data_IF_638581999216
#
_entry.id   IF_638581999216
#
_cell.length_a   1.000
_cell.length_b   1.000
_cell.length_c   1.000
_cell.angle_alpha   90.00
_cell.angle_beta   90.00
_cell.angle_gamma   90.00
#
_symmetry.space_group_name_H-M   'P 1'
#
loop_
_entity.id
_entity.type
_entity.pdbx_description
1 polymer ?
2 polymer ?
3 polymer ?
4 non-polymer ?
5 non-polymer ?
6 water ?
#
loop_
_entity_poly.entity_id
_entity_poly.type
_entity_poly.pdbx_seq_one_letter_code
_entity_poly.pdbx_strand_id
1 'polydeoxyribonucleotide' '(DG)(DG)(DG)(DG)(DT)(DG)(DT)(DG)(DG)(DT)(DA)(DG)' ?
2 'polydeoxyribonucleotide' '(DA)(DT)(DC)(DG)(DC)(DT)(DA)(DC)(DC)(DA)(DC)(DA)(DC)(DC)(DC)(DC)(DT)' ?
#
# COMPACT_ATOMS: atom_id res chain seq x y z
N UNK C 12 -17.12 -22.70 1.93
CA UNK C 12 -17.97 -21.60 1.47
C UNK C 12 -18.65 -20.87 2.62
N UNK C 13 -18.36 -19.58 2.75
CA UNK C 13 -18.89 -18.73 3.82
C UNK C 13 -19.52 -17.50 3.18
N UNK C 14 -20.83 -17.37 3.33
CA UNK C 14 -21.57 -16.28 2.71
C UNK C 14 -21.61 -15.08 3.64
N UNK C 15 -21.98 -13.93 3.08
CA UNK C 15 -21.86 -12.69 3.82
C UNK C 15 -22.77 -12.64 5.04
N UNK C 16 -23.83 -13.44 5.07
CA UNK C 16 -24.69 -13.43 6.24
C UNK C 16 -24.29 -14.49 7.27
N UNK C 17 -23.19 -15.17 7.06
CA UNK C 17 -22.62 -16.13 7.99
C UNK C 17 -21.74 -15.39 8.99
N UNK C 18 -21.80 -15.72 10.27
CA UNK C 18 -20.96 -14.99 11.24
C UNK C 18 -19.46 -15.06 10.93
N UNK C 19 -18.99 -16.09 10.24
CA UNK C 19 -17.57 -16.27 9.96
C UNK C 19 -17.12 -15.56 8.70
N UNK C 20 -17.95 -14.71 8.10
CA UNK C 20 -17.61 -14.16 6.80
C UNK C 20 -16.44 -13.19 6.91
N UNK C 21 -16.48 -12.29 7.88
CA UNK C 21 -15.40 -11.31 8.02
C UNK C 21 -14.06 -12.00 8.18
N UNK C 22 -14.00 -12.97 9.08
CA UNK C 22 -12.75 -13.67 9.35
C UNK C 22 -12.23 -14.36 8.10
N UNK C 23 -13.10 -15.05 7.36
CA UNK C 23 -12.65 -15.81 6.21
C UNK C 23 -12.28 -14.88 5.06
N UNK C 24 -13.06 -13.83 4.85
CA UNK C 24 -12.68 -12.86 3.82
C UNK C 24 -11.31 -12.27 4.11
N UNK C 25 -11.11 -11.78 5.34
CA UNK C 25 -9.83 -11.18 5.69
C UNK C 25 -8.70 -12.19 5.59
N UNK C 26 -8.96 -13.44 5.96
CA UNK C 26 -7.89 -14.43 5.88
C UNK C 26 -7.48 -14.67 4.43
N UNK C 27 -8.39 -14.44 3.48
CA UNK C 27 -8.12 -14.69 2.06
C UNK C 27 -7.65 -13.45 1.31
N UNK C 28 -7.85 -12.26 1.87
CA UNK C 28 -7.71 -11.02 1.12
C UNK C 28 -6.28 -10.51 1.24
N UNK C 29 -5.55 -10.53 0.12
CA UNK C 29 -4.19 -10.01 0.15
C UNK C 29 -4.18 -8.51 0.44
N UNK C 30 -5.21 -7.78 0.00
CA UNK C 30 -5.25 -6.35 0.28
C UNK C 30 -5.44 -6.08 1.78
N UNK C 31 -6.31 -6.85 2.44
CA UNK C 31 -6.40 -6.76 3.90
C UNK C 31 -5.05 -7.03 4.53
N UNK C 32 -4.38 -8.09 4.10
CA UNK C 32 -3.10 -8.45 4.70
C UNK C 32 -2.09 -7.32 4.51
N UNK C 33 -2.06 -6.70 3.33
CA UNK C 33 -1.14 -5.59 3.11
C UNK C 33 -1.38 -4.48 4.13
N UNK C 34 -2.65 -4.15 4.37
CA UNK C 34 -2.99 -3.08 5.32
C UNK C 34 -2.68 -3.48 6.75
N UNK C 35 -3.06 -4.70 7.14
CA UNK C 35 -2.78 -5.14 8.51
C UNK C 35 -1.27 -5.24 8.74
N UNK C 36 -0.52 -5.75 7.77
CA UNK C 36 0.91 -5.79 7.96
C UNK C 36 1.46 -4.38 8.12
N UNK C 37 0.99 -3.45 7.29
CA UNK C 37 1.52 -2.09 7.37
C UNK C 37 1.23 -1.48 8.73
N UNK C 38 0.00 -1.63 9.21
CA UNK C 38 -0.36 -1.00 10.49
C UNK C 38 0.41 -1.60 11.65
N UNK C 39 0.62 -2.92 11.63
CA UNK C 39 1.38 -3.54 12.72
C UNK C 39 2.85 -3.12 12.68
N UNK C 40 3.42 -2.94 11.49
CA UNK C 40 4.78 -2.43 11.41
C UNK C 40 4.87 -1.00 11.94
N UNK C 41 3.86 -0.17 11.68
CA UNK C 41 3.91 1.19 12.20
C UNK C 41 3.80 1.20 13.73
N UNK C 42 2.90 0.38 14.29
CA UNK C 42 2.80 0.28 15.75
C UNK C 42 4.09 -0.23 16.37
N UNK C 43 4.70 -1.25 15.73
CA UNK C 43 5.92 -1.82 16.25
C UNK C 43 7.04 -0.79 16.25
N UNK C 44 7.08 0.05 15.21
CA UNK C 44 8.02 1.15 15.21
C UNK C 44 7.77 2.07 16.41
N UNK C 45 6.51 2.44 16.62
CA UNK C 45 6.20 3.40 17.67
C UNK C 45 6.58 2.85 19.03
N UNK C 46 6.40 1.56 19.24
CA UNK C 46 6.75 0.95 20.53
C UNK C 46 8.25 0.93 20.76
N UNK C 47 9.00 0.38 19.81
CA UNK C 47 10.45 0.28 19.96
C UNK C 47 11.10 1.64 20.17
N UNK C 48 10.43 2.71 19.77
CA UNK C 48 11.01 4.04 19.86
C UNK C 48 10.26 4.89 20.88
N UNK C 49 9.50 4.23 21.77
CA UNK C 49 8.66 4.90 22.75
C UNK C 49 9.47 5.87 23.59
N UNK C 50 10.71 5.53 23.88
CA UNK C 50 11.59 6.41 24.63
C UNK C 50 12.81 6.84 23.85
N UNK C 51 13.26 6.02 22.91
CA UNK C 51 14.28 6.47 21.96
C UNK C 51 13.74 7.67 21.18
N UNK C 52 14.57 8.68 20.99
CA UNK C 52 14.21 9.79 20.11
C UNK C 52 14.92 9.54 18.78
N UNK C 53 14.26 8.76 17.95
CA UNK C 53 14.70 8.48 16.60
C UNK C 53 14.06 9.54 15.69
N UNK C 54 14.91 10.40 15.11
CA UNK C 54 14.49 11.52 14.29
C UNK C 54 15.73 12.04 13.59
N UNK C 55 15.51 12.60 12.43
CA UNK C 55 16.53 13.30 11.66
C UNK C 55 16.35 14.78 11.96
N UNK C 56 17.43 15.48 12.21
CA UNK C 56 17.37 16.91 12.44
C UNK C 56 17.94 17.64 11.24
N UNK C 57 17.63 18.93 11.14
CA UNK C 57 18.27 19.76 10.11
C UNK C 57 19.78 19.73 10.24
N UNK C 58 20.30 19.34 11.40
CA UNK C 58 21.74 19.27 11.63
C UNK C 58 22.37 18.17 10.78
N UNK C 59 21.59 17.18 10.39
CA UNK C 59 22.11 16.01 9.72
C UNK C 59 22.11 16.21 8.22
N UNK C 60 23.15 15.73 7.57
CA UNK C 60 23.10 15.42 6.14
C UNK C 60 22.93 13.93 6.04
N UNK C 61 21.98 13.48 5.24
CA UNK C 61 21.60 12.08 5.25
C UNK C 61 21.53 11.55 3.83
N UNK C 62 21.66 10.25 3.73
CA UNK C 62 21.47 9.55 2.48
C UNK C 62 20.33 8.56 2.70
N UNK C 63 19.49 8.40 1.67
CA UNK C 63 18.32 7.54 1.72
C UNK C 63 18.58 6.29 0.92
N UNK C 64 18.39 5.15 1.57
CA UNK C 64 18.41 3.86 0.91
C UNK C 64 16.96 3.40 0.94
N UNK C 65 16.38 3.23 -0.23
CA UNK C 65 15.01 2.77 -0.36
C UNK C 65 15.09 1.35 -0.89
N UNK C 66 14.64 0.42 -0.07
CA UNK C 66 14.87 -1.01 -0.27
C UNK C 66 13.51 -1.69 -0.46
N UNK C 67 13.42 -2.59 -1.43
CA UNK C 67 12.15 -3.23 -1.75
C UNK C 67 12.40 -4.62 -2.31
N UNK C 68 11.69 -5.64 -1.84
CA UNK C 68 11.81 -6.95 -2.46
C UNK C 68 11.41 -6.86 -3.93
N UNK C 69 12.02 -7.67 -4.77
CA UNK C 69 11.56 -7.80 -6.15
C UNK C 69 10.41 -8.78 -6.17
N UNK C 70 9.37 -8.51 -6.95
CA UNK C 70 8.17 -9.40 -7.07
C UNK C 70 7.98 -10.21 -5.78
N UNK C 71 7.79 -9.54 -4.64
CA UNK C 71 7.71 -10.19 -3.34
C UNK C 71 6.82 -11.43 -3.31
N UNK C 72 5.51 -11.28 -3.50
CA UNK C 72 4.63 -12.45 -3.38
C UNK C 72 5.06 -13.56 -4.33
N UNK C 73 5.33 -13.22 -5.59
CA UNK C 73 5.76 -14.21 -6.55
C UNK C 73 7.00 -14.95 -6.07
N UNK C 74 8.03 -14.20 -5.69
CA UNK C 74 9.26 -14.85 -5.22
C UNK C 74 8.94 -15.79 -4.05
N UNK C 75 8.34 -15.26 -2.98
CA UNK C 75 8.13 -16.08 -1.79
C UNK C 75 7.21 -17.25 -2.10
N UNK C 76 6.16 -17.02 -2.90
CA UNK C 76 5.28 -18.12 -3.28
C UNK C 76 6.03 -19.17 -4.07
N UNK C 77 7.00 -18.74 -4.86
CA UNK C 77 7.80 -19.72 -5.59
C UNK C 77 8.67 -20.52 -4.62
N UNK C 78 9.54 -19.84 -3.86
CA UNK C 78 10.48 -20.52 -2.96
C UNK C 78 9.79 -21.52 -2.06
N UNK C 79 8.55 -21.23 -1.65
CA UNK C 79 7.77 -22.06 -0.73
C UNK C 79 6.71 -22.87 -1.43
N UNK C 80 6.73 -22.93 -2.77
CA UNK C 80 5.71 -23.66 -3.50
C UNK C 80 5.63 -25.11 -3.01
N UNK C 81 4.43 -25.69 -3.13
CA UNK C 81 4.23 -27.07 -2.74
C UNK C 81 4.90 -28.00 -3.76
N UNK C 82 5.02 -29.27 -3.37
CA UNK C 82 5.64 -30.26 -4.25
C UNK C 82 4.96 -30.34 -5.62
N UNK C 83 3.72 -29.86 -5.71
CA UNK C 83 2.97 -29.89 -6.97
C UNK C 83 3.54 -28.93 -8.03
N UNK C 84 4.37 -27.95 -7.63
CA UNK C 84 5.04 -27.04 -8.56
C UNK C 84 6.55 -27.16 -8.46
N UNK C 85 7.03 -28.36 -8.16
CA UNK C 85 8.45 -28.55 -7.91
C UNK C 85 9.29 -28.18 -9.12
N UNK C 86 8.82 -28.50 -10.33
CA UNK C 86 9.65 -28.36 -11.52
C UNK C 86 9.60 -26.98 -12.14
N UNK C 87 8.68 -26.11 -11.69
CA UNK C 87 8.55 -24.80 -12.27
C UNK C 87 9.79 -23.96 -11.97
N UNK C 88 10.13 -23.07 -12.91
CA UNK C 88 11.42 -22.36 -12.93
C UNK C 88 11.17 -20.85 -12.93
N UNK C 89 11.63 -20.19 -11.87
CA UNK C 89 11.38 -18.77 -11.69
C UNK C 89 12.04 -17.92 -12.75
N UNK C 90 13.18 -18.38 -13.28
CA UNK C 90 13.93 -17.64 -14.27
C UNK C 90 13.40 -17.86 -15.67
N UNK C 91 12.59 -18.88 -15.89
CA UNK C 91 12.15 -19.19 -17.25
C UNK C 91 10.65 -19.17 -17.43
N UNK C 92 9.85 -19.40 -16.38
CA UNK C 92 8.43 -19.49 -16.71
C UNK C 92 7.69 -18.26 -16.21
N UNK C 93 6.61 -17.85 -16.90
CA UNK C 93 5.80 -16.72 -16.41
C UNK C 93 4.95 -17.15 -15.23
N UNK C 94 5.15 -16.49 -14.10
CA UNK C 94 4.56 -16.92 -12.83
C UNK C 94 3.73 -15.78 -12.27
N UNK C 95 2.51 -16.10 -11.83
CA UNK C 95 1.68 -15.17 -11.09
C UNK C 95 1.19 -15.83 -9.81
N UNK C 96 0.84 -14.99 -8.83
CA UNK C 96 0.17 -15.41 -7.61
C UNK C 96 -1.27 -14.92 -7.69
N UNK C 97 -2.22 -15.83 -7.47
CA UNK C 97 -3.63 -15.46 -7.58
C UNK C 97 -4.47 -16.54 -6.94
N UNK C 98 -5.72 -16.19 -6.61
CA UNK C 98 -6.64 -17.15 -6.02
C UNK C 98 -7.22 -18.09 -7.08
N UNK C 99 -7.60 -17.55 -8.23
CA UNK C 99 -8.46 -18.28 -9.12
C UNK C 99 -7.86 -18.46 -10.50
N UNK C 100 -8.74 -18.59 -11.49
CA UNK C 100 -8.39 -18.96 -12.85
C UNK C 100 -8.86 -17.98 -13.91
N UNK C 101 -9.94 -17.23 -13.66
CA UNK C 101 -10.47 -16.32 -14.66
C UNK C 101 -10.35 -14.86 -14.21
N UNK C 102 -11.40 -14.34 -13.55
CA UNK C 102 -11.40 -12.94 -13.14
C UNK C 102 -10.81 -12.77 -11.73
N UNK C 103 -9.66 -13.38 -11.54
CA UNK C 103 -8.94 -13.34 -10.27
C UNK C 103 -7.77 -12.39 -10.40
N UNK C 104 -7.60 -11.53 -9.40
CA UNK C 104 -6.54 -10.53 -9.44
C UNK C 104 -5.18 -11.21 -9.45
N UNK C 105 -4.27 -10.69 -10.23
CA UNK C 105 -2.87 -11.11 -10.14
C UNK C 105 -2.20 -10.24 -9.08
N UNK C 106 -1.92 -10.82 -7.92
CA UNK C 106 -1.33 -10.05 -6.81
C UNK C 106 0.15 -9.75 -7.04
N UNK C 107 0.84 -10.56 -7.85
CA UNK C 107 2.26 -10.43 -8.10
C UNK C 107 2.63 -11.29 -9.29
N UNK C 108 3.55 -10.82 -10.13
CA UNK C 108 4.02 -11.64 -11.24
C UNK C 108 5.53 -11.49 -11.35
N UNK C 109 6.20 -12.54 -11.84
CA UNK C 109 7.65 -12.42 -11.91
C UNK C 109 8.03 -11.64 -13.16
N UNK C 110 9.33 -11.43 -13.36
CA UNK C 110 9.76 -10.53 -14.41
C UNK C 110 9.71 -11.21 -15.77
N UNK C 111 9.82 -12.54 -15.80
CA UNK C 111 9.46 -13.32 -16.99
C UNK C 111 8.04 -12.99 -17.43
N UNK C 112 7.07 -13.12 -16.52
CA UNK C 112 5.70 -12.76 -16.87
C UNK C 112 5.61 -11.30 -17.31
N UNK C 113 6.30 -10.40 -16.60
CA UNK C 113 6.26 -8.99 -16.96
C UNK C 113 6.85 -8.74 -18.33
N UNK C 114 7.72 -9.63 -18.79
CA UNK C 114 8.33 -9.51 -20.11
C UNK C 114 7.30 -9.64 -21.23
N UNK C 115 6.16 -10.27 -20.96
CA UNK C 115 5.05 -10.33 -21.92
C UNK C 115 4.03 -9.23 -21.69
N UNK C 116 4.31 -8.27 -20.81
CA UNK C 116 3.40 -7.19 -20.54
C UNK C 116 2.39 -7.41 -19.44
N UNK C 117 2.54 -8.45 -18.63
CA UNK C 117 1.60 -8.70 -17.54
C UNK C 117 1.92 -7.78 -16.37
N UNK C 118 0.90 -7.28 -15.70
CA UNK C 118 1.06 -6.33 -14.60
C UNK C 118 0.23 -6.79 -13.41
N UNK C 119 0.74 -6.50 -12.22
CA UNK C 119 -0.04 -6.72 -11.01
C UNK C 119 -1.40 -6.06 -11.16
N UNK C 120 -2.43 -6.67 -10.57
CA UNK C 120 -3.78 -6.14 -10.68
C UNK C 120 -4.59 -6.65 -11.86
N UNK C 121 -3.92 -7.13 -12.92
CA UNK C 121 -4.61 -7.74 -14.04
C UNK C 121 -5.40 -8.96 -13.57
N UNK C 122 -6.48 -9.26 -14.28
CA UNK C 122 -7.15 -10.54 -14.08
C UNK C 122 -6.39 -11.63 -14.81
N UNK C 123 -6.54 -12.87 -14.34
CA UNK C 123 -5.81 -13.99 -14.94
C UNK C 123 -6.17 -14.14 -16.40
N UNK C 124 -7.46 -14.06 -16.72
CA UNK C 124 -7.90 -14.22 -18.10
C UNK C 124 -7.16 -13.28 -19.03
N UNK C 125 -7.08 -12.00 -18.66
CA UNK C 125 -6.40 -11.06 -19.55
C UNK C 125 -4.93 -11.39 -19.68
N UNK C 126 -4.25 -11.64 -18.56
CA UNK C 126 -2.85 -12.01 -18.64
C UNK C 126 -2.61 -13.29 -19.43
N UNK C 127 -3.62 -14.17 -19.51
CA UNK C 127 -3.48 -15.38 -20.31
C UNK C 127 -3.44 -15.07 -21.80
N UNK C 128 -4.16 -14.02 -22.21
CA UNK C 128 -4.16 -13.65 -23.62
C UNK C 128 -2.83 -13.05 -24.05
N UNK C 129 -2.00 -12.62 -23.11
CA UNK C 129 -0.82 -11.87 -23.47
C UNK C 129 0.36 -12.77 -23.73
N UNK C 130 0.16 -14.07 -23.63
CA UNK C 130 1.22 -15.05 -23.85
C UNK C 130 1.08 -15.66 -25.24
N UNK C 131 2.19 -15.85 -25.95
CA UNK C 131 2.14 -16.61 -27.21
C UNK C 131 1.71 -18.04 -26.96
N UNK C 132 1.29 -18.72 -28.03
CA UNK C 132 0.91 -20.12 -27.93
C UNK C 132 2.10 -20.98 -27.55
N UNK C 133 1.86 -22.01 -26.75
CA UNK C 133 2.93 -22.86 -26.27
C UNK C 133 3.55 -22.43 -24.96
N UNK C 134 3.49 -21.14 -24.65
CA UNK C 134 3.95 -20.65 -23.36
C UNK C 134 2.78 -20.70 -22.40
N UNK C 135 2.96 -21.34 -21.25
CA UNK C 135 1.87 -21.52 -20.30
C UNK C 135 2.11 -20.70 -19.04
N UNK C 136 1.03 -20.11 -18.54
CA UNK C 136 1.06 -19.31 -17.34
C UNK C 136 1.04 -20.19 -16.09
N UNK C 137 1.89 -19.86 -15.13
CA UNK C 137 1.93 -20.59 -13.87
C UNK C 137 1.22 -19.77 -12.81
N UNK C 138 0.19 -20.36 -12.19
CA UNK C 138 -0.61 -19.72 -11.14
C UNK C 138 -0.28 -20.37 -9.80
N UNK C 139 0.50 -19.63 -8.92
CA UNK C 139 0.79 -20.16 -7.59
C UNK C 139 -0.17 -19.61 -6.55
N UNK C 140 -0.52 -20.41 -5.53
CA UNK C 140 -1.35 -19.90 -4.44
C UNK C 140 -0.57 -18.96 -3.54
N UNK C 141 -1.31 -18.11 -2.83
CA UNK C 141 -0.71 -17.27 -1.82
C UNK C 141 -0.17 -18.10 -0.66
N UNK C 142 0.86 -17.55 0.02
CA UNK C 142 1.47 -18.16 1.21
C UNK C 142 1.69 -17.05 2.24
N UNK C 143 0.59 -16.65 2.89
CA UNK C 143 0.61 -15.42 3.68
C UNK C 143 1.53 -15.54 4.88
N UNK C 144 1.46 -16.68 5.58
CA UNK C 144 2.33 -16.85 6.74
C UNK C 144 3.80 -16.70 6.35
N UNK C 145 4.22 -17.37 5.27
CA UNK C 145 5.61 -17.25 4.87
C UNK C 145 5.92 -15.90 4.26
N UNK C 146 4.91 -15.18 3.74
CA UNK C 146 5.15 -13.79 3.35
C UNK C 146 5.54 -13.00 4.57
N UNK C 147 4.84 -13.21 5.68
CA UNK C 147 5.18 -12.48 6.90
C UNK C 147 6.53 -12.93 7.45
N UNK C 148 6.83 -14.23 7.37
CA UNK C 148 8.10 -14.71 7.94
C UNK C 148 9.29 -14.14 7.17
N UNK C 149 9.20 -14.05 5.85
CA UNK C 149 10.28 -13.46 5.06
C UNK C 149 10.45 -11.99 5.37
N UNK C 150 9.34 -11.28 5.62
CA UNK C 150 9.45 -9.88 6.00
C UNK C 150 10.13 -9.71 7.34
N UNK C 151 9.80 -10.55 8.31
CA UNK C 151 10.49 -10.48 9.60
C UNK C 151 11.99 -10.58 9.41
N UNK C 152 12.41 -11.52 8.56
CA UNK C 152 13.84 -11.69 8.28
C UNK C 152 14.41 -10.45 7.61
N UNK C 153 13.62 -9.83 6.73
CA UNK C 153 13.97 -8.58 6.10
C UNK C 153 14.26 -7.49 7.14
N UNK C 154 13.29 -7.22 8.02
CA UNK C 154 13.48 -6.15 8.99
C UNK C 154 14.53 -6.51 10.02
N UNK C 155 14.70 -7.81 10.30
CA UNK C 155 15.72 -8.24 11.25
C UNK C 155 17.13 -8.05 10.71
N UNK C 156 17.35 -8.38 9.44
CA UNK C 156 18.64 -8.13 8.80
C UNK C 156 18.92 -6.64 8.71
N UNK C 157 17.93 -5.85 8.30
CA UNK C 157 18.13 -4.41 8.23
C UNK C 157 18.67 -3.87 9.53
N UNK C 158 18.06 -4.27 10.65
CA UNK C 158 18.46 -3.74 11.96
C UNK C 158 19.85 -4.24 12.35
N UNK C 159 20.10 -5.54 12.21
CA UNK C 159 21.37 -6.03 12.71
C UNK C 159 22.57 -5.56 11.90
N UNK C 160 22.36 -5.02 10.70
CA UNK C 160 23.49 -4.43 9.96
C UNK C 160 24.06 -3.21 10.69
N UNK C 161 23.25 -2.53 11.49
CA UNK C 161 23.68 -1.39 12.31
C UNK C 161 24.22 -0.23 11.48
N UNK C 162 23.85 -0.11 10.21
CA UNK C 162 24.38 0.95 9.37
C UNK C 162 23.39 2.09 9.17
N UNK C 163 22.19 2.00 9.75
CA UNK C 163 21.15 3.01 9.57
C UNK C 163 20.82 3.67 10.89
N UNK C 164 20.44 4.94 10.79
CA UNK C 164 20.01 5.70 11.95
C UNK C 164 18.50 5.72 12.08
N UNK C 165 17.81 5.56 10.97
CA UNK C 165 16.35 5.50 10.98
C UNK C 165 15.95 4.46 9.94
N UNK C 166 15.08 3.54 10.34
CA UNK C 166 14.60 2.47 9.48
C UNK C 166 13.09 2.62 9.43
N UNK C 167 12.57 3.08 8.29
CA UNK C 167 11.16 3.44 8.20
C UNK C 167 10.38 2.34 7.50
N UNK C 168 9.36 1.76 8.14
CA UNK C 168 8.58 0.72 7.47
C UNK C 168 7.55 1.34 6.53
N UNK C 169 7.64 0.98 5.26
CA UNK C 169 6.67 1.41 4.26
C UNK C 169 5.61 0.35 4.07
N UNK C 170 6.03 -0.92 4.08
CA UNK C 170 5.12 -2.03 3.88
C UNK C 170 5.86 -3.33 4.20
N UNK C 171 5.13 -4.44 4.10
CA UNK C 171 5.66 -5.77 4.38
C UNK C 171 6.97 -6.04 3.67
N UNK C 172 7.15 -5.49 2.46
CA UNK C 172 8.29 -5.81 1.64
C UNK C 172 9.12 -4.59 1.30
N UNK C 173 8.93 -3.48 1.98
CA UNK C 173 9.52 -2.23 1.51
C UNK C 173 9.88 -1.36 2.69
N UNK C 174 11.06 -0.75 2.63
CA UNK C 174 11.49 0.10 3.73
C UNK C 174 12.36 1.24 3.23
N UNK C 175 12.19 2.42 3.84
CA UNK C 175 13.05 3.56 3.60
C UNK C 175 14.02 3.64 4.77
N UNK C 176 15.30 3.44 4.48
CA UNK C 176 16.35 3.39 5.49
C UNK C 176 17.23 4.63 5.35
N UNK C 177 17.63 5.24 6.46
CA UNK C 177 18.27 6.55 6.46
C UNK C 177 19.61 6.47 7.17
N UNK C 178 20.68 6.92 6.50
CA UNK C 178 22.01 6.99 7.08
C UNK C 178 22.42 8.44 7.19
N UNK C 179 22.85 8.84 8.38
CA UNK C 179 23.34 10.19 8.62
C UNK C 179 24.83 10.22 8.32
N UNK C 180 25.25 11.26 7.62
CA UNK C 180 26.65 11.40 7.21
C UNK C 180 27.25 12.51 8.07
N UNK C 181 28.20 12.20 8.94
CA UNK C 181 28.99 13.25 9.58
C UNK C 181 29.64 14.14 8.52
N UNK C 182 29.59 15.45 8.75
CA UNK C 182 30.49 16.35 8.04
C UNK C 182 31.95 15.95 8.25
N UNK C 183 32.24 15.20 9.31
CA UNK C 183 33.58 14.69 9.58
C UNK C 183 34.03 13.68 8.54
N UNK C 184 33.09 13.12 7.78
CA UNK C 184 33.38 12.01 6.88
C UNK C 184 33.00 12.41 5.47
N UNK C 185 33.76 11.87 4.54
CA UNK C 185 33.53 12.07 3.13
C UNK C 185 32.81 10.82 2.62
N UNK C 186 31.53 10.97 2.28
CA UNK C 186 30.79 9.88 1.67
C UNK C 186 31.20 9.74 0.21
N UNK C 187 31.35 8.49 -0.24
CA UNK C 187 31.72 8.21 -1.62
C UNK C 187 30.76 7.21 -2.22
N UNK C 188 30.73 7.15 -3.55
CA UNK C 188 29.87 6.14 -4.22
C UNK C 188 30.46 4.75 -4.02
N UNK C 189 31.77 4.65 -3.72
CA UNK C 189 32.35 3.35 -3.41
C UNK C 189 31.77 2.78 -2.13
N UNK C 190 31.73 3.58 -1.06
CA UNK C 190 31.11 3.15 0.18
C UNK C 190 29.64 2.81 -0.04
N UNK C 191 28.93 3.62 -0.84
CA UNK C 191 27.48 3.42 -1.03
C UNK C 191 27.20 2.14 -1.82
N UNK C 192 27.99 1.87 -2.85
CA UNK C 192 27.85 0.61 -3.55
C UNK C 192 28.09 -0.55 -2.59
N UNK C 193 29.08 -0.41 -1.71
CA UNK C 193 29.41 -1.52 -0.82
C UNK C 193 28.26 -1.78 0.13
N UNK C 194 27.67 -0.71 0.67
CA UNK C 194 26.52 -0.86 1.56
C UNK C 194 25.37 -1.54 0.83
N UNK C 195 25.05 -1.07 -0.37
CA UNK C 195 24.02 -1.71 -1.18
C UNK C 195 24.28 -3.20 -1.35
N UNK C 196 25.51 -3.55 -1.74
CA UNK C 196 25.84 -4.95 -1.98
C UNK C 196 25.75 -5.76 -0.69
N UNK C 197 26.20 -5.19 0.43
CA UNK C 197 26.03 -5.87 1.72
C UNK C 197 24.55 -6.09 2.00
N UNK C 198 23.76 -5.01 1.92
CA UNK C 198 22.32 -5.11 2.16
C UNK C 198 21.73 -6.19 1.29
N UNK C 199 22.03 -6.16 0.00
CA UNK C 199 21.42 -7.14 -0.90
C UNK C 199 21.85 -8.56 -0.54
N UNK C 200 23.15 -8.75 -0.27
CA UNK C 200 23.68 -10.08 0.05
C UNK C 200 23.07 -10.63 1.33
N UNK C 201 23.15 -9.86 2.41
CA UNK C 201 22.63 -10.30 3.70
C UNK C 201 21.16 -10.67 3.61
N UNK C 202 20.37 -9.87 2.89
CA UNK C 202 18.94 -10.15 2.80
C UNK C 202 18.68 -11.39 1.96
N UNK C 203 19.44 -11.57 0.88
CA UNK C 203 19.34 -12.81 0.12
C UNK C 203 19.68 -14.03 0.99
N UNK C 204 20.59 -13.86 1.95
CA UNK C 204 20.96 -14.95 2.84
C UNK C 204 19.92 -15.11 3.94
N UNK C 205 19.51 -14.00 4.56
CA UNK C 205 18.57 -14.06 5.67
C UNK C 205 17.18 -14.54 5.28
N UNK C 206 16.76 -14.29 4.03
CA UNK C 206 15.47 -14.75 3.53
C UNK C 206 15.58 -16.04 2.75
N UNK C 207 16.78 -16.59 2.62
CA UNK C 207 16.98 -17.86 1.93
C UNK C 207 16.46 -17.82 0.49
N UNK C 208 16.86 -16.80 -0.26
CA UNK C 208 16.59 -16.79 -1.70
C UNK C 208 15.85 -15.60 -2.25
N UNK C 209 15.39 -14.65 -1.43
CA UNK C 209 14.67 -13.50 -1.94
C UNK C 209 15.63 -12.35 -2.25
N UNK C 210 15.32 -11.59 -3.29
CA UNK C 210 16.16 -10.48 -3.72
C UNK C 210 15.48 -9.15 -3.46
N UNK C 211 16.27 -8.14 -3.08
CA UNK C 211 15.80 -6.76 -2.97
C UNK C 211 16.59 -5.90 -3.95
N UNK C 212 15.93 -4.88 -4.47
CA UNK C 212 16.63 -3.82 -5.18
C UNK C 212 16.64 -2.56 -4.34
N UNK C 213 17.58 -1.66 -4.64
CA UNK C 213 17.82 -0.53 -3.75
C UNK C 213 17.99 0.73 -4.57
N UNK C 214 17.29 1.78 -4.16
CA UNK C 214 17.50 3.12 -4.67
C UNK C 214 18.23 3.93 -3.61
N UNK C 215 19.24 4.66 -4.05
CA UNK C 215 20.17 5.32 -3.14
C UNK C 215 20.38 6.75 -3.61
N UNK C 216 20.10 7.72 -2.75
CA UNK C 216 20.09 9.12 -3.17
C UNK C 216 20.06 10.00 -1.93
N UNK C 217 19.95 11.30 -2.17
CA UNK C 217 19.85 12.32 -1.12
C UNK C 217 18.50 13.03 -1.11
N UNK C 218 17.50 12.50 -1.84
CA UNK C 218 16.11 12.85 -1.61
C UNK C 218 15.30 11.55 -1.60
N UNK C 219 14.13 11.60 -0.97
CA UNK C 219 13.28 10.42 -0.97
C UNK C 219 12.75 10.13 -2.37
N UNK C 220 12.37 11.18 -3.09
CA UNK C 220 11.80 10.97 -4.39
C UNK C 220 12.85 10.40 -5.34
N UNK C 221 14.06 10.95 -5.33
CA UNK C 221 15.10 10.37 -6.18
C UNK C 221 15.42 8.93 -5.75
N UNK C 222 15.40 8.67 -4.44
CA UNK C 222 15.66 7.30 -4.01
C UNK C 222 14.58 6.35 -4.52
N UNK C 223 13.33 6.82 -4.63
CA UNK C 223 12.27 5.98 -5.17
C UNK C 223 12.47 5.75 -6.65
N UNK C 224 12.78 6.81 -7.38
CA UNK C 224 13.02 6.66 -8.81
C UNK C 224 14.22 5.77 -9.06
N UNK C 225 15.32 6.03 -8.34
CA UNK C 225 16.50 5.16 -8.42
C UNK C 225 16.12 3.70 -8.27
N UNK C 226 15.20 3.42 -7.34
CA UNK C 226 14.79 2.06 -7.06
C UNK C 226 14.08 1.45 -8.27
N UNK C 227 13.16 2.19 -8.86
CA UNK C 227 12.54 1.69 -10.09
C UNK C 227 13.61 1.46 -11.13
N UNK C 228 14.55 2.40 -11.26
CA UNK C 228 15.66 2.19 -12.19
C UNK C 228 16.45 0.96 -11.81
N UNK C 229 16.58 0.67 -10.51
CA UNK C 229 17.40 -0.46 -10.10
C UNK C 229 16.78 -1.81 -10.43
N UNK C 230 15.45 -1.92 -10.42
CA UNK C 230 14.86 -3.25 -10.57
C UNK C 230 15.17 -3.79 -11.96
N UNK C 231 15.19 -5.12 -12.13
CA UNK C 231 15.15 -6.15 -11.09
C UNK C 231 16.52 -6.53 -10.48
N UNK C 232 16.53 -6.81 -9.18
CA UNK C 232 17.69 -7.41 -8.52
C UNK C 232 18.97 -6.61 -8.78
N UNK C 233 18.88 -5.30 -8.57
CA UNK C 233 20.08 -4.50 -8.70
C UNK C 233 20.03 -3.30 -7.77
N UNK C 234 20.92 -2.35 -7.96
CA UNK C 234 20.82 -1.14 -7.17
C UNK C 234 21.25 0.03 -8.02
N UNK C 235 20.78 1.21 -7.62
CA UNK C 235 21.10 2.41 -8.35
C UNK C 235 21.39 3.52 -7.35
N UNK C 236 22.40 4.31 -7.69
CA UNK C 236 22.87 5.41 -6.88
C UNK C 236 22.73 6.65 -7.73
N UNK C 237 21.78 7.54 -7.42
CA UNK C 237 21.62 8.76 -8.21
C UNK C 237 21.36 9.94 -7.29
N UNK C 238 22.37 10.79 -7.12
CA UNK C 238 22.22 11.96 -6.27
C UNK C 238 21.75 13.13 -7.11
N UNK C 239 21.28 14.18 -6.42
CA UNK C 239 20.87 15.37 -7.13
C UNK C 239 21.97 15.83 -8.08
N UNK C 240 23.23 15.70 -7.66
CA UNK C 240 24.34 16.14 -8.48
C UNK C 240 24.51 15.32 -9.76
N UNK C 241 23.98 14.11 -9.81
CA UNK C 241 24.06 13.24 -10.99
C UNK C 241 22.84 13.33 -11.90
N UNK C 242 21.92 14.26 -11.64
CA UNK C 242 20.72 14.32 -12.46
C UNK C 242 21.09 14.64 -13.90
N UNK C 243 20.32 14.09 -14.84
CA UNK C 243 20.66 14.19 -16.25
C UNK C 243 19.46 13.83 -17.11
N UNK C 244 19.52 14.28 -18.36
CA UNK C 244 18.49 13.95 -19.33
C UNK C 244 18.31 12.43 -19.44
N UNK C 245 19.43 11.69 -19.53
CA UNK C 245 19.36 10.23 -19.56
C UNK C 245 18.60 9.67 -18.38
N UNK C 246 18.66 10.32 -17.23
CA UNK C 246 17.89 9.86 -16.09
C UNK C 246 16.41 10.12 -16.31
N UNK C 247 16.02 11.38 -16.51
CA UNK C 247 14.59 11.68 -16.61
C UNK C 247 13.95 10.96 -17.79
N UNK C 248 14.71 10.75 -18.88
CA UNK C 248 14.15 10.12 -20.07
C UNK C 248 13.72 8.68 -19.84
N UNK C 249 14.22 8.06 -18.77
CA UNK C 249 13.97 6.65 -18.56
C UNK C 249 12.76 6.37 -17.67
N UNK C 250 11.92 7.37 -17.40
CA UNK C 250 10.79 7.19 -16.50
C UNK C 250 9.49 7.60 -17.17
N UNK C 251 8.45 6.79 -16.95
CA UNK C 251 7.07 7.15 -17.26
C UNK C 251 6.58 8.22 -16.29
N UNK C 252 5.52 8.92 -16.69
CA UNK C 252 4.96 9.97 -15.84
C UNK C 252 4.40 9.41 -14.54
N UNK C 253 3.81 8.22 -14.58
CA UNK C 253 3.24 7.63 -13.38
C UNK C 253 4.28 6.92 -12.54
N UNK C 254 5.57 7.08 -12.84
CA UNK C 254 6.61 6.69 -11.90
C UNK C 254 6.80 7.72 -10.79
N UNK C 255 6.29 8.93 -10.99
CA UNK C 255 6.38 9.96 -9.97
C UNK C 255 5.45 9.65 -8.82
N UNK C 256 5.91 9.68 -7.57
CA UNK C 256 4.99 9.46 -6.45
C UNK C 256 3.92 10.52 -6.43
N UNK C 257 2.69 10.10 -6.17
CA UNK C 257 1.58 11.00 -6.27
C UNK C 257 0.88 10.97 -7.61
N UNK C 258 1.51 10.40 -8.64
CA UNK C 258 0.91 10.36 -9.99
C UNK C 258 0.37 8.95 -10.23
N UNK C 259 -0.92 8.78 -9.94
CA UNK C 259 -1.68 7.64 -10.38
C UNK C 259 -2.45 7.97 -11.66
N UNK C 260 -3.39 7.08 -11.99
CA UNK C 260 -3.99 7.11 -13.33
C UNK C 260 -4.77 8.41 -13.59
N UNK C 261 -5.46 8.93 -12.57
CA UNK C 261 -6.24 10.16 -12.76
C UNK C 261 -5.33 11.36 -12.97
N UNK C 262 -4.28 11.48 -12.17
CA UNK C 262 -3.33 12.55 -12.40
C UNK C 262 -2.63 12.37 -13.75
N UNK C 263 -2.24 11.13 -14.08
CA UNK C 263 -1.65 10.85 -15.37
C UNK C 263 -2.53 11.38 -16.51
N UNK C 264 -3.81 10.98 -16.49
CA UNK C 264 -4.73 11.40 -17.54
C UNK C 264 -4.76 12.91 -17.67
N UNK C 265 -4.79 13.63 -16.54
CA UNK C 265 -4.83 15.08 -16.58
C UNK C 265 -3.54 15.66 -17.16
N UNK C 266 -2.39 15.09 -16.76
CA UNK C 266 -1.12 15.57 -17.27
C UNK C 266 -1.00 15.34 -18.78
N UNK C 267 -1.44 14.18 -19.24
CA UNK C 267 -1.38 13.89 -20.67
C UNK C 267 -2.23 14.89 -21.45
N UNK C 268 -3.40 15.23 -20.91
CA UNK C 268 -4.25 16.23 -21.56
C UNK C 268 -3.58 17.60 -21.60
N UNK C 269 -3.08 18.06 -20.46
CA UNK C 269 -2.52 19.40 -20.40
C UNK C 269 -1.25 19.56 -21.22
N UNK C 270 -0.43 18.52 -21.33
CA UNK C 270 0.90 18.71 -21.88
C UNK C 270 1.18 17.78 -23.05
N UNK C 271 0.13 17.42 -23.80
CA UNK C 271 0.29 16.87 -25.15
C UNK C 271 0.93 15.49 -25.10
N UNK C 272 0.45 14.68 -24.17
CA UNK C 272 0.89 13.30 -23.99
C UNK C 272 2.41 13.19 -23.89
N UNK C 273 3.03 13.77 -22.85
CA UNK C 273 4.42 13.46 -22.56
C UNK C 273 4.59 11.97 -22.36
N UNK C 274 5.70 11.42 -22.86
CA UNK C 274 5.93 9.99 -22.75
C UNK C 274 7.10 9.66 -21.84
N UNK C 275 7.68 10.68 -21.20
CA UNK C 275 8.70 10.44 -20.19
C UNK C 275 8.75 11.66 -19.29
N UNK C 276 9.31 11.47 -18.10
CA UNK C 276 9.53 12.62 -17.23
C UNK C 276 10.39 13.68 -17.90
N UNK C 277 11.30 13.29 -18.77
CA UNK C 277 12.06 14.29 -19.51
C UNK C 277 11.14 15.12 -20.40
N UNK C 278 10.23 14.47 -21.13
CA UNK C 278 9.24 15.22 -21.91
C UNK C 278 8.48 16.20 -21.04
N UNK C 279 7.92 15.70 -19.93
CA UNK C 279 7.14 16.56 -19.05
C UNK C 279 7.99 17.69 -18.48
N UNK C 280 9.24 17.36 -18.12
CA UNK C 280 10.13 18.33 -17.51
C UNK C 280 10.37 19.51 -18.44
N UNK C 281 10.50 19.23 -19.75
CA UNK C 281 10.87 20.27 -20.70
C UNK C 281 9.67 21.05 -21.19
N UNK C 282 8.45 20.54 -20.99
CA UNK C 282 7.27 21.20 -21.50
C UNK C 282 6.49 21.97 -20.45
N UNK C 283 6.78 21.78 -19.17
CA UNK C 283 5.86 22.27 -18.15
C UNK C 283 6.25 23.63 -17.64
N UNK C 284 5.24 24.42 -17.31
CA UNK C 284 5.34 25.59 -16.46
C UNK C 284 4.58 25.30 -15.17
N UNK C 285 5.12 25.77 -14.04
CA UNK C 285 4.50 25.46 -12.75
C UNK C 285 3.03 25.88 -12.69
N UNK C 286 2.70 27.02 -13.28
CA UNK C 286 1.32 27.51 -13.24
C UNK C 286 0.38 26.51 -13.92
N UNK C 287 0.67 26.16 -15.17
CA UNK C 287 -0.17 25.20 -15.89
C UNK C 287 -0.25 23.88 -15.15
N UNK C 288 0.87 23.46 -14.57
CA UNK C 288 0.90 22.25 -13.76
C UNK C 288 -0.10 22.34 -12.61
N UNK C 289 0.00 23.39 -11.80
CA UNK C 289 -0.97 23.58 -10.72
C UNK C 289 -2.39 23.57 -11.27
N UNK C 290 -2.59 24.23 -12.41
CA UNK C 290 -3.91 24.30 -13.01
C UNK C 290 -4.40 22.92 -13.42
N UNK C 291 -3.50 22.07 -13.88
CA UNK C 291 -3.90 20.77 -14.41
C UNK C 291 -4.33 19.82 -13.29
N UNK C 292 -3.55 19.75 -12.22
CA UNK C 292 -3.67 18.65 -11.26
C UNK C 292 -3.95 19.13 -9.84
N UNK C 293 -3.77 20.41 -9.53
CA UNK C 293 -3.97 20.90 -8.18
C UNK C 293 -2.75 21.65 -7.67
N UNK C 294 -2.96 22.61 -6.79
CA UNK C 294 -1.86 23.47 -6.33
C UNK C 294 -0.80 22.67 -5.58
N UNK C 295 -1.22 21.92 -4.57
CA UNK C 295 -0.26 21.18 -3.75
C UNK C 295 0.39 20.04 -4.52
N UNK C 296 -0.41 19.25 -5.26
CA UNK C 296 0.16 18.22 -6.11
C UNK C 296 1.02 18.83 -7.20
N UNK C 297 0.52 19.88 -7.87
CA UNK C 297 1.34 20.58 -8.84
C UNK C 297 2.70 20.99 -8.32
N UNK C 298 2.75 21.50 -7.09
CA UNK C 298 4.03 21.92 -6.53
C UNK C 298 4.92 20.73 -6.16
N UNK C 299 4.32 19.60 -5.75
CA UNK C 299 5.09 18.42 -5.44
C UNK C 299 5.72 17.83 -6.70
N UNK C 300 4.96 17.81 -7.78
CA UNK C 300 5.52 17.32 -9.04
C UNK C 300 6.65 18.23 -9.49
N UNK C 301 6.43 19.54 -9.35
CA UNK C 301 7.46 20.50 -9.71
C UNK C 301 8.72 20.25 -8.91
N UNK C 302 8.59 20.15 -7.60
CA UNK C 302 9.75 19.84 -6.75
C UNK C 302 10.37 18.51 -7.15
N UNK C 303 9.54 17.50 -7.41
CA UNK C 303 10.09 16.19 -7.78
C UNK C 303 10.87 16.27 -9.08
N UNK C 304 10.39 17.07 -10.03
CA UNK C 304 11.10 17.17 -11.29
C UNK C 304 12.44 17.87 -11.15
N UNK C 305 12.77 18.39 -9.97
CA UNK C 305 14.11 18.85 -9.65
C UNK C 305 14.83 17.88 -8.74
N UNK C 306 14.25 16.72 -8.46
CA UNK C 306 14.83 15.80 -7.49
C UNK C 306 14.66 16.21 -6.05
N UNK C 307 13.69 17.06 -5.74
CA UNK C 307 13.57 17.59 -4.39
C UNK C 307 12.25 17.18 -3.74
N UNK C 308 12.33 16.82 -2.46
CA UNK C 308 11.14 16.48 -1.71
C UNK C 308 10.39 17.75 -1.32
N UNK C 309 9.06 17.64 -1.25
CA UNK C 309 8.21 18.68 -0.68
C UNK C 309 8.19 18.58 0.84
N UNK C 310 7.70 19.63 1.50
CA UNK C 310 7.74 19.59 2.96
C UNK C 310 6.82 18.52 3.52
N UNK C 311 5.75 18.17 2.78
CA UNK C 311 4.87 17.13 3.28
C UNK C 311 5.60 15.78 3.34
N UNK C 312 6.31 15.41 2.26
CA UNK C 312 7.04 14.15 2.31
C UNK C 312 8.13 14.17 3.36
N UNK C 313 8.71 15.33 3.63
CA UNK C 313 9.84 15.39 4.55
C UNK C 313 9.47 15.10 6.00
N UNK C 314 8.18 15.18 6.35
CA UNK C 314 7.81 15.01 7.76
C UNK C 314 8.15 13.64 8.28
N UNK C 315 8.12 12.62 7.42
CA UNK C 315 8.42 11.28 7.90
C UNK C 315 9.86 11.18 8.40
N UNK C 316 10.72 12.09 8.00
CA UNK C 316 12.11 12.08 8.44
C UNK C 316 12.30 12.87 9.73
N UNK C 317 11.73 14.08 9.79
CA UNK C 317 11.97 14.94 10.92
C UNK C 317 11.06 14.65 12.08
N UNK C 318 9.88 14.09 11.84
CA UNK C 318 9.00 13.67 12.94
C UNK C 318 8.29 12.39 12.59
N UNK C 319 9.00 11.27 12.65
CA UNK C 319 8.41 10.01 12.20
C UNK C 319 7.35 9.48 13.14
N UNK C 320 7.42 9.80 14.43
CA UNK C 320 6.44 9.24 15.36
C UNK C 320 5.04 9.79 15.12
N UNK C 321 4.90 11.04 14.69
CA UNK C 321 3.56 11.50 14.38
C UNK C 321 3.12 11.09 12.98
N UNK C 322 4.04 10.85 12.07
CA UNK C 322 3.60 10.41 10.75
C UNK C 322 3.03 9.00 10.82
N UNK C 323 3.68 8.12 11.59
CA UNK C 323 3.28 6.71 11.68
C UNK C 323 2.18 6.47 12.69
N UNK C 324 1.77 7.54 13.38
CA UNK C 324 0.68 7.45 14.40
C UNK C 324 -0.67 7.30 13.71
N UNK C 325 -1.37 6.21 13.98
CA UNK C 325 -2.70 5.97 13.43
C UNK C 325 -3.68 7.06 13.85
N UNK C 326 -4.36 7.66 12.88
CA UNK C 326 -5.28 8.76 13.15
C UNK C 326 -6.74 8.40 12.92
N UNK C 327 -7.02 7.28 12.26
CA UNK C 327 -8.37 6.82 12.04
C UNK C 327 -8.30 5.32 11.85
N UNK C 328 -9.45 4.67 11.89
CA UNK C 328 -9.47 3.22 11.85
C UNK C 328 -10.75 2.77 11.15
N UNK C 329 -10.66 1.74 10.31
CA UNK C 329 -11.81 1.40 9.48
C UNK C 329 -11.64 0.02 8.85
N UNK C 330 -12.74 -0.48 8.29
CA UNK C 330 -12.75 -1.68 7.46
C UNK C 330 -13.63 -1.45 6.25
N UNK C 331 -13.33 -2.17 5.18
CA UNK C 331 -14.00 -2.02 3.90
C UNK C 331 -14.29 -3.40 3.36
N UNK C 332 -15.53 -3.69 3.01
CA UNK C 332 -15.84 -4.98 2.42
C UNK C 332 -16.61 -4.70 1.16
N UNK C 333 -15.98 -4.91 0.03
CA UNK C 333 -16.59 -4.61 -1.24
C UNK C 333 -16.56 -5.84 -2.13
N UNK C 334 -16.63 -7.01 -1.51
CA UNK C 334 -16.60 -8.27 -2.24
C UNK C 334 -17.40 -9.28 -1.43
N UNK C 335 -18.25 -10.04 -2.11
CA UNK C 335 -19.08 -11.00 -1.44
C UNK C 335 -20.32 -10.44 -0.79
N UNK C 336 -20.71 -9.21 -1.12
CA UNK C 336 -21.83 -8.53 -0.48
C UNK C 336 -23.11 -8.83 -1.26
N UNK C 337 -23.95 -9.71 -0.68
CA UNK C 337 -25.24 -10.09 -1.28
C UNK C 337 -26.19 -10.34 -0.11
N UNK C 338 -26.94 -9.32 0.27
CA UNK C 338 -27.90 -9.44 1.34
C UNK C 338 -29.32 -9.33 0.78
N UNK C 339 -30.25 -10.03 1.45
CA UNK C 339 -31.63 -10.16 1.00
C UNK C 339 -32.58 -9.29 1.78
N UNK C 340 -32.23 -8.91 2.99
CA UNK C 340 -33.12 -8.06 3.78
C UNK C 340 -32.30 -7.20 4.74
N UNK C 341 -32.99 -6.24 5.36
CA UNK C 341 -32.34 -5.24 6.21
C UNK C 341 -31.84 -5.84 7.51
N UNK C 342 -32.49 -6.91 7.99
CA UNK C 342 -32.05 -7.56 9.21
C UNK C 342 -30.63 -8.09 9.05
N UNK C 343 -30.35 -8.74 7.92
CA UNK C 343 -29.03 -9.31 7.71
C UNK C 343 -27.98 -8.22 7.51
N UNK C 344 -28.35 -7.13 6.83
CA UNK C 344 -27.42 -6.01 6.72
C UNK C 344 -27.09 -5.46 8.11
N UNK C 345 -28.09 -5.36 8.97
CA UNK C 345 -27.86 -4.80 10.30
C UNK C 345 -26.92 -5.70 11.12
N UNK C 346 -27.08 -7.02 11.02
CA UNK C 346 -26.21 -7.93 11.77
C UNK C 346 -24.78 -7.84 11.25
N UNK C 347 -24.64 -7.71 9.93
CA UNK C 347 -23.31 -7.56 9.39
C UNK C 347 -22.67 -6.29 9.93
N UNK C 348 -23.43 -5.19 9.97
CA UNK C 348 -22.89 -3.94 10.48
C UNK C 348 -22.46 -4.08 11.94
N UNK C 349 -23.20 -4.86 12.72
CA UNK C 349 -22.82 -5.10 14.10
C UNK C 349 -21.55 -5.95 14.17
N UNK C 350 -21.47 -7.01 13.38
CA UNK C 350 -20.22 -7.77 13.31
C UNK C 350 -19.05 -6.88 12.96
N UNK C 351 -19.23 -5.96 12.01
CA UNK C 351 -18.16 -5.06 11.66
C UNK C 351 -17.81 -4.13 12.79
N UNK C 352 -18.81 -3.56 13.47
CA UNK C 352 -18.50 -2.70 14.60
C UNK C 352 -17.76 -3.47 15.69
N UNK C 353 -18.22 -4.68 16.01
CA UNK C 353 -17.52 -5.46 17.01
C UNK C 353 -16.06 -5.63 16.64
N UNK C 354 -15.79 -6.01 15.40
CA UNK C 354 -14.40 -6.19 14.98
C UNK C 354 -13.62 -4.89 15.16
N UNK C 355 -14.16 -3.78 14.67
CA UNK C 355 -13.48 -2.50 14.77
C UNK C 355 -13.25 -2.09 16.23
N UNK C 356 -14.18 -2.45 17.11
CA UNK C 356 -14.04 -2.08 18.51
C UNK C 356 -13.00 -2.93 19.18
N UNK C 357 -12.87 -4.19 18.76
CA UNK C 357 -11.77 -5.00 19.27
C UNK C 357 -10.45 -4.33 18.94
N UNK C 358 -10.29 -3.90 17.69
CA UNK C 358 -9.06 -3.20 17.28
C UNK C 358 -8.88 -1.90 18.06
N UNK C 359 -9.96 -1.13 18.22
CA UNK C 359 -9.87 0.15 18.93
C UNK C 359 -9.46 -0.05 20.38
N UNK C 360 -9.92 -1.13 21.01
CA UNK C 360 -9.53 -1.34 22.39
C UNK C 360 -8.08 -1.78 22.50
N UNK C 361 -7.60 -2.55 21.53
CA UNK C 361 -6.17 -2.88 21.54
C UNK C 361 -5.31 -1.63 21.67
N UNK C 362 -5.70 -0.54 21.02
CA UNK C 362 -4.84 0.63 20.98
C UNK C 362 -5.30 1.65 22.00
N UNK C 363 -6.25 1.23 22.85
CA UNK C 363 -6.66 2.02 24.02
C UNK C 363 -7.12 3.43 23.64
N UNK C 364 -8.09 3.49 22.75
CA UNK C 364 -8.58 4.77 22.29
C UNK C 364 -10.09 4.70 22.22
N UNK C 365 -10.69 5.87 22.05
CA UNK C 365 -12.11 6.04 21.80
C UNK C 365 -12.26 6.83 20.51
N UNK C 366 -13.50 6.90 20.00
CA UNK C 366 -13.82 7.63 18.78
C UNK C 366 -14.86 8.69 19.07
N UNK C 367 -14.70 9.83 18.39
CA UNK C 367 -15.65 10.94 18.46
C UNK C 367 -16.45 11.16 17.17
N UNK C 368 -16.06 10.55 16.05
CA UNK C 368 -16.81 10.71 14.81
C UNK C 368 -16.68 9.42 14.03
N UNK C 369 -17.79 8.98 13.40
CA UNK C 369 -17.78 7.74 12.62
C UNK C 369 -18.45 7.99 11.28
N UNK C 370 -18.13 7.11 10.32
CA UNK C 370 -18.63 7.24 8.97
C UNK C 370 -19.07 5.87 8.46
N UNK C 371 -20.19 5.84 7.74
CA UNK C 371 -20.57 4.69 6.94
C UNK C 371 -20.48 5.02 5.46
N UNK C 372 -19.85 4.16 4.70
CA UNK C 372 -19.78 4.30 3.26
C UNK C 372 -20.33 3.01 2.66
N UNK C 373 -20.98 3.12 1.51
CA UNK C 373 -21.52 1.93 0.86
C UNK C 373 -21.38 2.07 -0.64
N UNK C 374 -21.36 0.91 -1.30
CA UNK C 374 -21.43 0.79 -2.75
C UNK C 374 -22.80 0.24 -3.14
N UNK C 375 -23.42 0.87 -4.13
CA UNK C 375 -24.73 0.44 -4.58
C UNK C 375 -24.68 0.14 -6.07
N UNK C 376 -25.27 -0.99 -6.46
CA UNK C 376 -25.32 -1.38 -7.86
C UNK C 376 -25.84 -0.23 -8.71
N UNK C 377 -25.10 0.12 -9.77
CA UNK C 377 -25.61 1.14 -10.69
C UNK C 377 -26.89 0.64 -11.31
N UNK C 378 -27.83 1.56 -11.56
CA UNK C 378 -29.18 1.12 -11.88
C UNK C 378 -29.23 0.32 -13.17
N UNK C 379 -28.30 0.55 -14.09
CA UNK C 379 -28.20 -0.15 -15.37
C UNK C 379 -27.14 -1.25 -15.36
N UNK C 380 -26.63 -1.64 -14.19
CA UNK C 380 -25.56 -2.62 -14.14
C UNK C 380 -26.12 -3.99 -13.79
N UNK C 381 -25.52 -5.06 -14.30
CA UNK C 381 -26.04 -6.39 -14.02
C UNK C 381 -25.99 -6.72 -12.53
N UNK C 382 -27.01 -7.46 -12.10
CA UNK C 382 -27.12 -7.90 -10.72
C UNK C 382 -25.97 -8.83 -10.36
N UNK C 383 -25.43 -9.55 -11.33
CA UNK C 383 -24.26 -10.40 -11.08
C UNK C 383 -23.16 -9.91 -12.02
N UNK C 384 -22.10 -9.32 -11.49
CA UNK C 384 -21.12 -8.66 -12.35
C UNK C 384 -20.18 -9.68 -12.94
N UNK C 385 -19.28 -9.26 -13.85
CA UNK C 385 -18.36 -10.24 -14.44
C UNK C 385 -17.49 -10.96 -13.41
N UNK C 386 -17.05 -10.27 -12.36
CA UNK C 386 -16.24 -10.91 -11.34
C UNK C 386 -17.15 -11.64 -10.39
N UNK C 387 -16.92 -12.94 -10.22
CA UNK C 387 -17.71 -13.68 -9.26
C UNK C 387 -17.70 -12.98 -7.91
N UNK C 388 -18.88 -12.67 -7.39
CA UNK C 388 -19.06 -12.00 -6.10
C UNK C 388 -18.49 -10.58 -6.06
N UNK C 389 -18.16 -10.01 -7.19
CA UNK C 389 -17.63 -8.67 -7.16
C UNK C 389 -18.69 -7.61 -6.92
N UNK C 390 -18.23 -6.41 -6.62
CA UNK C 390 -19.16 -5.29 -6.49
C UNK C 390 -19.69 -4.84 -7.84
N UNK C 391 -18.90 -4.97 -8.90
CA UNK C 391 -19.26 -4.43 -10.20
C UNK C 391 -19.31 -2.91 -10.19
N UNK C 392 -19.94 -2.38 -11.24
CA UNK C 392 -20.13 -0.95 -11.40
C UNK C 392 -21.08 -0.43 -10.31
N UNK C 393 -20.62 0.55 -9.52
CA UNK C 393 -21.40 1.00 -8.39
C UNK C 393 -21.39 2.52 -8.29
N UNK C 394 -22.37 3.05 -7.56
CA UNK C 394 -22.33 4.42 -7.09
C UNK C 394 -21.96 4.42 -5.60
N UNK C 395 -21.14 5.39 -5.19
CA UNK C 395 -20.69 5.47 -3.82
C UNK C 395 -21.50 6.50 -3.04
N UNK C 396 -21.77 6.20 -1.78
CA UNK C 396 -22.51 7.06 -0.87
C UNK C 396 -21.82 7.00 0.48
N UNK C 397 -21.61 8.13 1.11
CA UNK C 397 -21.08 8.12 2.47
C UNK C 397 -21.84 9.10 3.33
N UNK C 398 -21.78 8.90 4.64
CA UNK C 398 -22.30 9.90 5.53
C UNK C 398 -21.64 9.70 6.88
N UNK C 399 -21.28 10.81 7.54
CA UNK C 399 -20.58 10.76 8.82
C UNK C 399 -21.44 11.35 9.93
N UNK C 400 -20.98 11.16 11.17
CA UNK C 400 -21.76 11.61 12.32
C UNK C 400 -20.82 11.80 13.51
N UNK C 401 -20.89 12.98 14.13
CA UNK C 401 -20.13 13.24 15.35
C UNK C 401 -20.86 12.63 16.53
N UNK C 402 -20.11 11.98 17.41
CA UNK C 402 -20.68 11.44 18.63
C UNK C 402 -20.59 12.50 19.71
N UNK C 403 -21.51 12.44 20.69
CA UNK C 403 -21.52 13.46 21.76
C UNK C 403 -20.22 13.47 22.54
N UNK C 404 -19.95 12.39 23.29
CA UNK C 404 -18.72 12.25 24.03
C UNK C 404 -17.90 11.20 23.28
N UNK C 405 -16.58 11.28 23.27
CA UNK C 405 -15.78 10.17 22.74
C UNK C 405 -16.21 8.87 23.39
N UNK C 406 -16.28 7.79 22.62
CA UNK C 406 -16.75 6.55 23.21
C UNK C 406 -16.09 5.35 22.58
N UNK C 407 -16.19 4.23 23.28
CA UNK C 407 -15.93 2.94 22.68
C UNK C 407 -17.07 1.97 22.97
N UNK C 408 -18.27 2.50 23.20
CA UNK C 408 -19.39 1.66 23.59
C UNK C 408 -20.10 1.12 22.34
N UNK C 409 -20.17 -0.22 22.24
CA UNK C 409 -20.81 -0.85 21.09
C UNK C 409 -22.23 -0.34 20.89
N UNK C 410 -23.00 -0.29 21.98
CA UNK C 410 -24.40 0.16 21.90
C UNK C 410 -24.58 1.48 21.18
N UNK C 411 -23.79 2.48 21.55
CA UNK C 411 -23.87 3.77 20.88
C UNK C 411 -23.42 3.65 19.42
N UNK C 412 -22.28 3.01 19.20
CA UNK C 412 -21.63 3.11 17.89
C UNK C 412 -22.38 2.28 16.87
N UNK C 413 -22.73 1.05 17.23
CA UNK C 413 -23.44 0.22 16.28
C UNK C 413 -24.81 0.80 15.96
N UNK C 414 -25.45 1.44 16.93
CA UNK C 414 -26.76 2.03 16.67
C UNK C 414 -26.66 3.18 15.68
N UNK C 415 -25.68 4.06 15.89
CA UNK C 415 -25.49 5.16 14.95
C UNK C 415 -25.09 4.65 13.58
N UNK C 416 -24.30 3.57 13.52
CA UNK C 416 -23.94 3.01 12.22
C UNK C 416 -25.16 2.53 11.47
N UNK C 417 -26.05 1.81 12.15
CA UNK C 417 -27.22 1.30 11.46
C UNK C 417 -28.15 2.42 11.07
N UNK C 418 -28.17 3.48 11.86
CA UNK C 418 -28.93 4.68 11.49
C UNK C 418 -28.28 5.38 10.32
N UNK C 419 -26.95 5.46 10.31
CA UNK C 419 -26.28 6.01 9.14
C UNK C 419 -26.67 5.22 7.90
N UNK C 420 -26.71 3.89 7.98
CA UNK C 420 -27.12 3.13 6.81
C UNK C 420 -28.53 3.54 6.40
N UNK C 421 -29.42 3.70 7.39
CA UNK C 421 -30.80 4.04 7.10
C UNK C 421 -30.91 5.29 6.26
N UNK C 422 -30.16 6.34 6.64
CA UNK C 422 -30.36 7.61 5.96
C UNK C 422 -29.83 7.57 4.54
N UNK C 423 -29.02 6.58 4.18
CA UNK C 423 -28.51 6.51 2.81
C UNK C 423 -29.46 5.78 1.89
N UNK C 424 -30.45 5.07 2.42
CA UNK C 424 -31.58 4.59 1.65
C UNK C 424 -31.27 3.51 0.62
N UNK C 425 -30.25 2.70 0.86
CA UNK C 425 -29.86 1.70 -0.11
C UNK C 425 -30.63 0.41 0.13
N UNK C 426 -31.48 -0.01 -0.79
CA UNK C 426 -32.16 -1.30 -0.63
C UNK C 426 -31.15 -2.41 -0.43
N UNK C 427 -31.40 -3.31 0.52
CA UNK C 427 -30.42 -4.38 0.81
C UNK C 427 -30.02 -5.22 -0.38
N UNK C 428 -30.94 -5.56 -1.28
CA UNK C 428 -30.56 -6.36 -2.44
C UNK C 428 -29.73 -5.58 -3.45
N UNK C 429 -29.69 -4.25 -3.35
CA UNK C 429 -28.82 -3.45 -4.21
C UNK C 429 -27.45 -3.22 -3.58
N UNK C 430 -27.24 -3.64 -2.34
CA UNK C 430 -25.99 -3.36 -1.67
C UNK C 430 -24.90 -4.25 -2.23
N UNK C 431 -23.74 -3.65 -2.53
CA UNK C 431 -22.59 -4.39 -3.03
C UNK C 431 -21.32 -4.16 -2.23
N UNK C 432 -21.35 -3.30 -1.22
CA UNK C 432 -20.12 -2.88 -0.61
C UNK C 432 -20.38 -2.02 0.59
N UNK C 433 -19.54 -2.17 1.61
CA UNK C 433 -19.74 -1.47 2.87
C UNK C 433 -18.39 -1.13 3.49
N UNK C 434 -18.27 0.08 4.00
CA UNK C 434 -17.12 0.46 4.80
C UNK C 434 -17.60 1.06 6.12
N UNK C 435 -16.86 0.79 7.20
CA UNK C 435 -17.16 1.30 8.53
C UNK C 435 -15.94 2.02 9.06
N UNK C 436 -16.08 3.27 9.50
CA UNK C 436 -14.92 4.09 9.80
C UNK C 436 -15.06 4.77 11.16
N UNK C 437 -13.96 4.77 11.91
CA UNK C 437 -13.78 5.60 13.11
C UNK C 437 -12.84 6.72 12.70
N UNK C 438 -13.38 7.94 12.54
CA UNK C 438 -12.64 9.00 11.88
C UNK C 438 -11.71 9.76 12.83
N UNK C 439 -12.16 10.06 14.04
CA UNK C 439 -11.32 10.76 15.02
C UNK C 439 -11.13 9.87 16.21
N UNK C 440 -9.88 9.72 16.64
CA UNK C 440 -9.56 8.90 17.78
C UNK C 440 -9.03 9.78 18.91
N UNK C 441 -9.31 9.38 20.14
CA UNK C 441 -9.05 10.16 21.34
C UNK C 441 -8.38 9.25 22.37
N UNK C 442 -7.23 9.66 22.90
CA UNK C 442 -6.53 8.82 23.85
C UNK C 442 -7.33 8.61 25.13
N UNK C 443 -7.17 7.45 25.74
CA UNK C 443 -7.71 7.20 27.07
C UNK C 443 -6.54 7.28 28.04
N UNK C 444 -6.65 8.18 29.01
CA UNK C 444 -5.61 8.35 29.99
C UNK C 444 -5.99 7.75 31.32
N UNK C 445 -5.07 7.81 32.30
CA UNK C 445 -5.38 7.25 33.62
C UNK C 445 -6.51 7.95 34.32
N UNK C 446 -6.74 9.21 33.98
CA UNK C 446 -7.78 10.02 34.60
C UNK C 446 -9.06 9.87 33.79
N UNK C 447 -10.11 9.33 34.42
CA UNK C 447 -11.40 9.14 33.77
C UNK C 447 -12.55 9.71 34.59
N UNK C 448 -12.27 10.59 35.56
CA UNK C 448 -13.32 11.14 36.40
C UNK C 448 -14.11 12.18 35.62
N UNK C 449 -15.41 11.91 35.43
CA UNK C 449 -16.31 12.50 34.42
C UNK C 449 -15.61 13.44 33.46
#
# INVERSE_FOLDING_TARGET
PVNLNNLEAKRIVACDDPDFLTSYFAHSRLHHLSAWKANLKDKFLNENIHKYTKITDKDTYIIFHIDFDCFFATVAYLCRSSSFSACDFKRDPIVVCHGTKNSDIASCNYVARSYGIKNGMWVSQAEKMLPNGIKLISLPYTFEQFQLKSEAFYSTLKRLNIFNLILPISIDEAVCVRIIPDNIHNTNTLNARLCEEIRQEIFQGTNGCTVSIGCSDSLVLARLALKMAKPNGYNITFKSNLSEEFWSSFKLDDLPGVGHSTLSRLESTFDSPHSLNDLRKRYTLDALKASVGSKLGMKIHLALQGQDDEESLKILYDPKEVLQRKSLSIDINWGIRFKNITQVDLFIERGCQYLLEKLNEINKTTSQITLKLMRRCKDAPIEPPKYMGMGRCDSFSRSSRLGIPTNEFGIIATEMKSLYRTLGCPPMELRGLALQFNKLVDVGPDNNQLK
#
